data_IF_873946308706
#
_entry.id   IF_873946308706
#
_cell.length_a   1.000
_cell.length_b   1.000
_cell.length_c   1.000
_cell.angle_alpha   90.00
_cell.angle_beta   90.00
_cell.angle_gamma   90.00
#
_symmetry.space_group_name_H-M   'P 1'
#
loop_
_entity.id
_entity.type
_entity.pdbx_description
1 polymer ?
#
# COMPACT_ATOMS: atom_id res chain seq x y z
N UNK A 1 -22.55 16.96 -9.00
CA UNK A 1 -22.82 15.86 -9.22
C UNK A 1 -23.51 15.44 -7.24
N UNK A 2 -24.68 14.59 -7.42
CA UNK A 2 -25.26 14.30 -6.05
C UNK A 2 -24.46 12.98 -5.76
N UNK A 3 -23.89 12.79 -4.60
CA UNK A 3 -23.97 11.99 -3.69
C UNK A 3 -24.70 10.95 -3.95
N UNK A 4 -24.00 9.16 -4.40
CA UNK A 4 -24.34 8.23 -4.08
C UNK A 4 -25.02 6.97 -3.45
N UNK A 5 -23.87 7.58 -2.30
CA UNK A 5 -23.51 6.75 -0.93
C UNK A 5 -23.79 7.74 0.08
N UNK A 6 -24.76 7.68 0.93
CA UNK A 6 -24.28 8.48 2.58
C UNK A 6 -23.20 8.36 3.09
N UNK A 7 -22.96 7.00 3.48
CA UNK A 7 -21.95 6.67 3.91
C UNK A 7 -20.78 5.81 3.54
N UNK A 8 -19.72 6.01 3.11
CA UNK A 8 -18.60 5.04 2.22
C UNK A 8 -17.43 4.56 3.42
N UNK A 9 -17.43 3.58 3.33
CA UNK A 9 -16.35 2.72 3.73
C UNK A 9 -15.34 2.28 2.90
N UNK A 10 -14.14 2.35 3.51
CA UNK A 10 -13.52 1.66 1.96
C UNK A 10 -12.33 0.96 3.25
N UNK A 11 -12.04 -0.40 3.03
CA UNK A 11 -11.07 -0.67 3.86
C UNK A 11 -10.33 -2.06 3.34
N UNK A 12 -8.61 -1.50 3.48
CA UNK A 12 -7.92 -1.77 2.74
C UNK A 12 -7.24 -2.85 3.52
N UNK A 13 -6.78 -4.22 3.00
CA UNK A 13 -6.36 -5.67 3.59
C UNK A 13 -4.99 -5.72 2.86
N UNK A 14 -4.25 -5.54 3.45
CA UNK A 14 -2.68 -5.04 3.07
C UNK A 14 -2.11 -6.60 2.59
N UNK A 15 -2.05 -6.64 1.25
CA UNK A 15 -1.42 -7.93 0.72
C UNK A 15 -2.29 -8.82 -0.12
N UNK A 16 -3.74 -8.49 0.19
CA UNK A 16 -4.86 -9.71 0.19
C UNK A 16 -4.87 -9.85 -1.25
N UNK A 17 -4.48 -11.00 -1.71
CA UNK A 17 -4.18 -11.66 -3.13
C UNK A 17 -5.24 -12.38 -3.86
N UNK A 18 -5.20 -12.36 -5.21
CA UNK A 18 -6.06 -12.67 -6.00
C UNK A 18 -6.17 -14.31 -5.61
N UNK A 19 -4.90 -14.84 -5.19
CA UNK A 19 -4.58 -16.63 -4.98
C UNK A 19 -5.55 -16.88 -3.35
N UNK A 20 -5.86 -15.79 -2.59
CA UNK A 20 -6.76 -16.04 -1.41
C UNK A 20 -8.21 -15.84 -1.60
N UNK A 21 -8.33 -15.47 -2.84
CA UNK A 21 -9.77 -15.47 -3.48
C UNK A 21 -10.85 -17.05 -3.15
N UNK A 22 -10.47 -17.31 -3.57
CA UNK A 22 -10.54 -19.00 -3.43
C UNK A 22 -11.32 -19.14 -1.66
N UNK A 23 -10.43 -19.10 -1.19
CA UNK A 23 -9.91 -19.40 0.46
C UNK A 23 -11.22 -18.28 1.06
N UNK A 24 -11.03 -17.14 1.09
CA UNK A 24 -12.06 -16.25 1.42
C UNK A 24 -13.01 -16.56 1.25
N UNK A 25 -13.76 -16.73 0.23
CA UNK A 25 -15.09 -17.20 -0.13
C UNK A 25 -16.14 -18.59 0.55
N UNK A 26 -15.12 -18.87 0.98
CA UNK A 26 -15.70 -20.13 2.24
C UNK A 26 -15.61 -19.74 3.62
N UNK A 27 -14.90 -18.34 3.85
CA UNK A 27 -15.14 -17.85 5.49
C UNK A 27 -16.64 -17.03 5.66
N UNK A 28 -17.26 -17.46 6.79
CA UNK A 28 -18.51 -17.26 7.00
C UNK A 28 -19.23 -15.46 6.46
N UNK A 29 -18.09 -14.72 7.00
CA UNK A 29 -18.68 -12.80 6.75
C UNK A 29 -18.32 -13.00 5.65
N UNK A 30 -16.84 -13.34 4.80
CA UNK A 30 -16.65 -12.61 3.09
C UNK A 30 -17.59 -13.74 2.64
N UNK A 31 -18.52 -14.38 3.14
CA UNK A 31 -18.83 -15.26 2.13
C UNK A 31 -20.29 -14.84 2.04
N UNK A 32 -21.07 -14.24 2.85
CA UNK A 32 -21.95 -13.27 3.34
C UNK A 32 -21.87 -12.39 2.40
N UNK A 33 -20.73 -11.36 2.73
CA UNK A 33 -20.42 -9.93 2.07
C UNK A 33 -20.46 -10.49 0.36
N UNK A 34 -19.52 -11.26 -0.13
CA UNK A 34 -19.86 -11.43 -1.84
C UNK A 34 -20.78 -12.21 -2.26
N UNK A 35 -21.94 -11.66 -1.26
CA UNK A 35 -23.24 -13.14 -2.23
C UNK A 35 -24.23 -11.55 -2.29
N UNK A 36 -24.01 -10.46 -1.85
CA UNK A 36 -24.74 -9.58 -2.59
C UNK A 36 -23.94 -8.77 -3.33
N UNK A 37 -22.11 -8.72 -3.41
CA UNK A 37 -21.37 -7.74 -3.87
C UNK A 37 -21.34 -7.90 -5.30
N UNK A 38 -20.47 -6.75 -6.19
CA UNK A 38 -20.10 -6.29 -7.21
C UNK A 38 -17.99 -6.52 -7.28
N UNK A 39 -17.22 -7.45 -7.63
CA UNK A 39 -16.33 -7.63 -7.65
C UNK A 39 -15.11 -8.06 -8.57
N UNK A 40 -13.95 -7.58 -8.46
CA UNK A 40 -13.10 -8.13 -9.54
C UNK A 40 -11.73 -8.81 -8.27
N UNK A 41 -11.79 -9.82 -9.23
CA UNK A 41 -11.19 -10.76 -8.72
C UNK A 41 -9.13 -10.48 -9.18
N UNK A 42 -8.98 -10.17 -9.97
CA UNK A 42 -7.69 -9.68 -10.72
C UNK A 42 -7.91 -8.31 -10.82
N UNK A 43 -6.98 -7.53 -10.28
CA UNK A 43 -6.78 -6.25 -9.90
C UNK A 43 -5.67 -5.75 -10.50
N UNK A 44 -4.96 -5.43 -11.51
CA UNK A 44 -3.66 -4.96 -11.46
C UNK A 44 -2.86 -3.96 -10.64
N UNK A 45 -2.09 -3.82 -9.72
CA UNK A 45 -1.64 -2.94 -8.51
C UNK A 45 -0.51 -2.10 -9.48
N UNK A 46 -0.14 -1.00 -8.94
CA UNK A 46 1.05 -0.38 -9.66
C UNK A 46 2.11 -0.70 -9.73
N UNK A 47 3.33 -0.23 -10.40
CA UNK A 47 4.55 -0.28 -10.48
C UNK A 47 5.52 0.87 -9.85
N UNK A 48 6.10 0.41 -8.61
CA UNK A 48 6.35 -0.98 -7.87
C UNK A 48 4.43 -0.98 -6.95
N UNK A 49 4.88 -2.39 -6.48
CA UNK A 49 3.48 -3.13 -6.09
C UNK A 49 4.02 -3.17 -4.78
N UNK A 50 4.45 -1.70 -4.41
CA UNK A 50 4.43 -1.47 -2.66
C UNK A 50 3.08 -0.61 -2.19
N UNK A 51 2.98 -0.49 -0.93
CA UNK A 51 1.94 -0.29 -0.08
C UNK A 51 1.64 1.06 -0.26
N UNK A 52 2.63 2.03 -0.24
CA UNK A 52 2.12 3.63 0.07
C UNK A 52 2.37 4.17 -1.65
N UNK A 53 2.89 3.46 -3.00
CA UNK A 53 2.58 3.68 -4.08
C UNK A 53 0.94 3.57 -4.38
N UNK A 54 1.01 2.13 -4.16
CA UNK A 54 -0.64 1.51 -4.10
C UNK A 54 -1.71 2.43 -3.80
N UNK A 55 -1.83 2.95 -2.00
CA UNK A 55 -2.65 3.22 -1.58
C UNK A 55 -2.74 4.74 -2.20
N UNK A 56 -1.86 5.37 -2.65
CA UNK A 56 -1.60 6.72 -3.36
C UNK A 56 -2.66 6.57 -4.33
N UNK A 57 -2.22 5.20 -5.19
CA UNK A 57 -2.96 5.13 -6.65
C UNK A 57 -4.55 5.26 -6.36
N UNK A 58 -5.09 4.22 -4.88
CA UNK A 58 -6.81 4.29 -4.80
C UNK A 58 -7.21 5.56 -4.69
N UNK A 59 -6.37 6.52 -3.91
CA UNK A 59 -7.02 7.60 -3.25
C UNK A 59 -6.99 8.89 -4.35
N UNK A 60 -5.90 8.33 -5.68
CA UNK A 60 -5.82 9.73 -6.47
C UNK A 60 -6.73 9.02 -8.13
N UNK A 61 -6.51 8.19 -8.39
CA UNK A 61 -6.97 7.57 -9.26
C UNK A 61 -5.66 7.72 -10.43
N UNK A 62 -4.04 7.66 -9.68
CA UNK A 62 -3.22 7.86 -10.71
C UNK A 62 -2.02 7.00 -10.44
N UNK A 63 -0.93 6.60 -11.76
CA UNK A 63 -0.13 5.82 -11.39
C UNK A 63 1.20 6.77 -10.57
N UNK A 64 2.63 5.75 -10.26
CA UNK A 64 3.21 6.22 -9.43
C UNK A 64 4.11 8.07 -10.14
N UNK A 65 3.89 7.57 -11.17
CA UNK A 65 4.77 8.43 -11.98
C UNK A 65 4.23 10.16 -12.05
N UNK A 66 2.36 10.12 -11.89
CA UNK A 66 1.57 11.07 -11.60
C UNK A 66 1.59 11.74 -10.00
N UNK A 67 1.05 11.01 -9.11
CA UNK A 67 1.24 11.07 -8.33
C UNK A 67 2.52 11.60 -6.87
N UNK A 68 3.53 11.00 -7.96
CA UNK A 68 4.62 11.64 -6.87
C UNK A 68 5.26 10.76 -6.18
N UNK A 69 4.45 9.45 -5.49
CA UNK A 69 5.30 8.36 -4.82
C UNK A 69 5.63 7.10 -4.84
N UNK A 70 6.51 6.92 -4.98
CA UNK A 70 7.31 5.81 -6.25
C UNK A 70 7.76 4.93 -5.22
N UNK A 71 7.85 4.87 -4.10
CA UNK A 71 8.55 4.09 -2.80
C UNK A 71 7.55 4.25 -1.52
N UNK A 72 7.74 3.21 -0.88
CA UNK A 72 7.62 3.74 0.75
C UNK A 72 8.83 4.81 1.52
N UNK A 73 9.62 4.71 1.22
CA UNK A 73 10.56 5.40 1.92
C UNK A 73 11.58 6.55 0.53
N UNK A 74 11.87 7.90 1.20
CA UNK A 74 12.62 8.43 0.78
C UNK A 74 13.58 7.99 0.46
N UNK A 75 14.20 8.10 -0.88
CA UNK A 75 15.69 8.58 -0.94
C UNK A 75 16.81 9.15 -0.49
N UNK A 76 16.91 8.64 0.87
CA UNK A 76 18.01 9.38 1.68
C UNK A 76 18.91 8.55 2.26
N UNK A 77 19.86 8.35 1.36
CA UNK A 77 21.03 7.50 1.14
C UNK A 77 22.23 7.78 2.38
N UNK A 78 22.17 9.00 3.11
CA UNK A 78 23.05 8.88 4.01
C UNK A 78 22.29 8.99 5.67
N UNK A 79 20.88 7.74 5.08
CA UNK A 79 20.33 7.96 6.71
C UNK A 79 20.55 6.50 6.58
N UNK A 80 20.78 5.97 7.89
CA UNK A 80 20.35 4.10 8.01
C UNK A 80 18.88 3.89 8.09
N UNK A 81 17.90 4.55 8.46
CA UNK A 81 16.43 4.68 8.46
C UNK A 81 16.27 6.14 7.80
N UNK A 82 15.61 5.61 6.80
CA UNK A 82 15.02 6.62 5.66
C UNK A 82 13.85 6.80 6.73
N UNK A 83 12.87 8.49 6.08
CA UNK A 83 11.66 9.07 6.50
C UNK A 83 10.91 8.51 5.20
N UNK A 84 9.74 7.34 5.69
CA UNK A 84 9.11 7.42 4.86
C UNK A 84 8.15 8.67 4.24
N UNK A 85 7.18 8.10 3.22
CA UNK A 85 6.23 9.14 2.47
C UNK A 85 5.13 9.09 3.39
N UNK A 86 4.74 9.95 4.07
CA UNK A 86 4.01 10.07 5.28
C UNK A 86 2.99 10.76 5.28
N UNK A 87 3.73 12.25 4.69
CA UNK A 87 2.71 13.37 4.25
C UNK A 87 2.10 13.28 3.04
N UNK A 88 0.72 14.27 3.18
CA UNK A 88 -0.30 14.54 2.40
C UNK A 88 0.12 15.37 1.50
N UNK A 89 1.14 16.13 1.66
CA UNK A 89 1.95 17.02 0.88
C UNK A 89 3.01 16.45 0.07
N UNK A 90 3.26 15.23 0.09
CA UNK A 90 4.10 14.54 -0.77
C UNK A 90 3.17 13.98 -1.98
N UNK A 91 1.83 13.87 -2.08
CA UNK A 91 1.04 13.29 -3.20
C UNK A 91 0.80 14.71 -4.18
N UNK A 92 1.20 14.68 -5.37
CA UNK A 92 0.65 15.64 -6.33
C UNK A 92 -0.76 15.19 -6.86
N UNK A 93 -1.43 16.41 -6.86
CA UNK A 93 -2.50 17.01 -7.35
C UNK A 93 -3.32 16.02 -6.03
N UNK A 94 -4.78 16.37 -6.00
CA UNK A 94 -5.84 16.06 -4.78
C UNK A 94 -6.06 14.40 -5.65
N UNK A 95 -6.87 14.29 -3.95
CA UNK A 95 -7.03 12.91 -3.61
C UNK A 95 -8.62 13.00 -3.71
N UNK A 96 -9.85 12.05 -3.28
CA UNK A 96 -10.96 11.95 -3.46
C UNK A 96 -11.28 12.06 -1.82
N UNK A 97 -10.71 12.03 -0.85
CA UNK A 97 -10.78 12.52 0.11
C UNK A 97 -10.86 13.83 1.23
N UNK A 98 -9.60 14.85 0.11
CA UNK A 98 -9.58 16.40 -0.13
C UNK A 98 -10.68 16.82 -0.42
N UNK A 99 -10.94 15.78 -1.81
CA UNK A 99 -12.35 16.88 -2.74
C UNK A 99 -13.99 16.69 -1.44
N UNK A 100 -13.50 15.49 -0.68
CA UNK A 100 -14.83 15.00 -0.05
C UNK A 100 -14.60 16.66 1.23
N UNK A 101 -13.41 16.77 2.01
CA UNK A 101 -13.30 17.43 3.22
C UNK A 101 -13.95 19.35 2.38
N UNK A 102 -13.00 19.40 1.06
CA UNK A 102 -13.31 20.73 0.51
C UNK A 102 -15.27 20.32 0.33
N UNK A 103 -15.69 19.54 -0.07
CA UNK A 103 -17.39 20.00 -0.49
C UNK A 103 -18.18 19.72 1.42
N UNK A 104 -17.18 19.71 1.79
CA UNK A 104 -17.81 19.91 3.41
C UNK A 104 -18.55 18.64 3.76
N UNK A 105 -18.05 17.38 3.52
CA UNK A 105 -18.17 15.92 4.36
C UNK A 105 -17.01 15.91 5.24
N UNK A 106 -17.82 15.33 6.38
CA UNK A 106 -16.64 14.24 7.46
C UNK A 106 -16.14 13.70 6.77
N UNK A 107 -14.84 13.48 7.18
CA UNK A 107 -13.78 12.05 6.91
C UNK A 107 -13.13 11.64 7.87
N UNK A 108 -12.67 10.21 8.05
CA UNK A 108 -12.05 9.93 8.90
C UNK A 108 -11.24 8.89 8.53
N UNK A 109 -9.73 8.54 8.72
CA UNK A 109 -8.96 7.64 8.35
C UNK A 109 -8.25 6.86 9.62
N UNK A 110 -7.90 5.72 9.65
CA UNK A 110 -7.33 4.58 10.47
C UNK A 110 -6.10 3.94 10.00
N UNK A 111 -4.79 4.60 10.30
CA UNK A 111 -3.29 3.96 9.40
C UNK A 111 -3.90 4.13 7.82
N UNK A 112 -5.01 4.55 7.32
CA UNK A 112 -4.55 5.24 5.91
C UNK A 112 -2.91 5.87 5.67
N UNK A 113 -2.12 4.86 4.84
CA UNK A 113 -1.03 5.73 3.88
C UNK A 113 -0.87 6.99 3.67
N UNK A 114 -0.23 8.07 3.72
CA UNK A 114 0.41 9.25 3.29
C UNK A 114 -1.03 10.37 3.39
N UNK A 115 -1.84 10.15 5.25
CA UNK A 115 -2.41 10.99 4.88
C UNK A 115 -1.86 11.74 6.44
N UNK A 116 -0.53 11.75 6.86
CA UNK A 116 -0.20 12.63 7.69
C UNK A 116 -0.44 14.41 7.27
N UNK A 117 -0.65 15.02 8.52
CA UNK A 117 -1.08 16.43 8.18
C UNK A 117 -2.08 16.79 7.06
N UNK A 118 -2.95 15.92 6.57
CA UNK A 118 -4.17 16.32 5.73
C UNK A 118 -5.17 16.70 6.59
N UNK A 119 -6.10 17.51 5.85
CA UNK A 119 -7.16 18.14 6.03
C UNK A 119 -8.29 17.11 6.56
N UNK A 120 -8.19 15.71 6.94
CA UNK A 120 -9.22 15.05 7.42
C UNK A 120 -9.39 15.00 8.88
N UNK A 121 -11.09 14.94 9.42
CA UNK A 121 -11.30 15.75 10.23
C UNK A 121 -11.13 14.42 11.71
N UNK A 122 -11.40 13.43 11.44
CA UNK A 122 -10.61 12.30 12.39
C UNK A 122 -9.70 11.32 11.87
N UNK A 123 -8.20 11.94 11.69
CA UNK A 123 -7.03 11.25 11.51
C UNK A 123 -6.53 10.25 11.95
N UNK A 124 -6.17 9.27 12.14
CA UNK A 124 -4.95 8.74 12.90
C UNK A 124 -4.06 7.90 11.74
N UNK A 125 -2.98 8.58 11.15
CA UNK A 125 -2.36 8.46 10.19
C UNK A 125 -1.31 7.33 10.07
N UNK A 126 -0.87 6.33 9.20
CA UNK A 126 0.29 5.77 9.49
C UNK A 126 1.43 6.08 9.31
N UNK A 127 1.94 6.25 10.82
CA UNK A 127 3.46 7.08 11.28
C UNK A 127 3.90 6.32 12.16
N UNK A 128 5.14 6.58 12.22
CA UNK A 128 6.04 5.69 13.23
C UNK A 128 7.54 6.67 13.25
N UNK A 129 7.58 6.97 14.55
CA UNK A 129 8.89 7.09 15.13
C UNK A 129 10.11 6.20 14.92
N UNK A 130 10.75 6.89 13.68
CA UNK A 130 11.90 6.17 12.97
C UNK A 130 12.74 6.92 13.67
N UNK A 131 13.14 7.56 14.74
CA UNK A 131 14.32 7.96 15.76
C UNK A 131 14.31 7.48 16.73
N UNK A 132 14.94 7.21 17.59
CA UNK A 132 15.35 6.93 19.08
C UNK A 132 14.79 7.59 20.19
N UNK A 133 15.33 9.48 19.32
CA UNK A 133 14.90 10.55 20.95
C UNK A 133 13.03 11.11 19.98
N UNK A 134 12.60 10.09 19.15
CA UNK A 134 11.06 10.27 19.28
C UNK A 134 10.32 9.57 19.95
N UNK A 135 9.30 9.87 20.46
CA UNK A 135 8.28 9.90 20.68
C UNK A 135 7.18 9.22 19.95
N UNK A 136 6.81 7.61 20.00
CA UNK A 136 5.66 7.24 18.75
C UNK A 136 4.46 8.05 19.32
N UNK A 137 3.97 8.29 20.34
CA UNK A 137 2.89 8.94 20.98
C UNK A 137 2.71 10.61 20.28
N UNK A 138 3.68 10.97 20.44
CA UNK A 138 3.91 12.21 20.27
C UNK A 138 4.23 12.72 18.40
N UNK A 139 4.54 11.71 17.80
CA UNK A 139 4.46 11.59 16.46
C UNK A 139 3.38 11.24 15.62
N UNK A 140 2.69 10.63 16.24
CA UNK A 140 1.35 10.22 15.91
C UNK A 140 0.11 11.34 16.10
N UNK A 141 0.49 12.06 17.58
CA UNK A 141 -0.45 13.27 18.01
C UNK A 141 -0.08 14.39 16.76
N UNK A 142 1.24 14.57 16.64
CA UNK A 142 1.39 16.05 15.60
C UNK A 142 0.85 15.50 14.11
N UNK A 143 0.89 14.40 13.97
CA UNK A 143 0.35 14.19 12.40
C UNK A 143 -0.97 13.67 11.99
N UNK A 144 -2.02 13.71 12.96
CA UNK A 144 -3.23 13.40 12.60
C UNK A 144 -4.00 14.35 13.44
N UNK A 145 -5.18 14.02 13.45
CA UNK A 145 -5.65 14.86 14.55
C UNK A 145 -6.19 14.50 16.16
N UNK A 146 -5.24 15.47 16.75
CA UNK A 146 -4.85 14.86 18.11
C UNK A 146 -5.61 14.71 19.51
N UNK A 147 -7.35 14.93 19.25
CA UNK A 147 -8.18 14.84 19.93
C UNK A 147 -8.93 13.81 19.65
N UNK A 148 -8.97 12.82 18.85
CA UNK A 148 -9.66 11.84 18.09
C UNK A 148 -8.30 10.87 18.03
N UNK A 149 -7.32 11.11 17.95
CA UNK A 149 -6.24 10.04 18.79
C UNK A 149 -6.18 9.84 20.22
N UNK A 150 -6.21 11.16 20.94
CA UNK A 150 -6.13 10.81 22.45
C UNK A 150 -7.37 9.90 23.07
N UNK A 151 -8.63 10.21 22.37
CA UNK A 151 -9.55 9.19 22.55
C UNK A 151 -9.16 7.98 22.45
N UNK A 152 -8.82 7.40 21.19
CA UNK A 152 -8.53 6.08 20.92
C UNK A 152 -7.81 5.52 21.66
N UNK A 153 -6.38 6.05 21.72
CA UNK A 153 -5.56 5.62 22.13
C UNK A 153 -5.64 5.47 24.08
N UNK A 154 -6.84 6.51 24.60
CA UNK A 154 -7.29 6.36 25.80
C UNK A 154 -8.12 5.26 26.33
N UNK A 155 -8.84 5.13 25.26
CA UNK A 155 -9.58 3.68 25.08
C UNK A 155 -9.06 2.36 24.85
N UNK A 156 -7.88 1.76 23.73
CA UNK A 156 -7.31 1.12 22.89
C UNK A 156 -6.50 0.52 22.86
N UNK A 157 -5.82 1.80 23.80
CA UNK A 157 -4.10 1.92 23.77
C UNK A 157 -3.21 0.58 24.26
N UNK A 158 -4.40 -0.25 24.39
CA UNK A 158 -3.57 -1.30 26.09
C UNK A 158 -3.92 -2.02 24.69
N UNK A 159 -4.41 -2.57 23.81
CA UNK A 159 -4.66 -3.63 22.70
C UNK A 159 -2.99 -3.45 21.97
N UNK A 160 -2.65 -2.69 21.64
CA UNK A 160 -1.05 -2.35 21.31
C UNK A 160 0.05 -2.66 21.87
N UNK A 161 1.02 -3.82 20.78
CA UNK A 161 2.64 -4.03 20.97
C UNK A 161 3.41 -3.38 19.79
N UNK A 162 3.65 -2.23 20.30
CA UNK A 162 4.38 -0.86 19.21
C UNK A 162 3.46 -1.28 17.68
N UNK A 163 4.34 -2.13 16.84
CA UNK A 163 3.97 -2.15 15.52
C UNK A 163 3.49 -3.69 15.17
N UNK A 164 3.75 -4.56 16.37
CA UNK A 164 3.36 -6.16 16.19
C UNK A 164 2.34 -6.64 15.79
N UNK A 165 2.01 -7.50 14.97
CA UNK A 165 0.81 -7.92 14.56
C UNK A 165 0.15 -8.79 15.13
N UNK A 166 -0.87 -9.34 15.78
CA UNK A 166 -2.18 -8.90 15.29
C UNK A 166 -2.20 -7.44 16.32
N UNK A 167 -1.73 -7.05 17.19
CA UNK A 167 -2.21 -6.26 18.03
C UNK A 167 -2.35 -4.71 17.54
N UNK A 168 -1.85 -4.38 16.50
CA UNK A 168 -1.90 -3.26 15.75
C UNK A 168 -3.25 -3.17 15.21
N UNK A 169 -3.26 -4.03 14.24
CA UNK A 169 -4.60 -4.09 13.60
C UNK A 169 -5.92 -4.75 14.25
N UNK A 170 -5.88 -5.25 15.76
CA UNK A 170 -6.68 -4.74 17.35
C UNK A 170 -7.04 -4.07 17.81
N UNK A 171 -5.95 -2.79 17.78
CA UNK A 171 -6.36 -1.57 18.48
C UNK A 171 -7.22 -0.79 16.85
N UNK A 172 -6.61 -0.90 15.88
CA UNK A 172 -7.56 -0.09 14.63
C UNK A 172 -8.67 -0.68 14.39
N UNK A 173 -8.78 -1.73 14.75
CA UNK A 173 -10.17 -2.59 14.61
C UNK A 173 -11.49 -1.52 15.68
N UNK A 174 -11.15 -1.74 17.07
CA UNK A 174 -11.54 -1.14 17.99
C UNK A 174 -11.76 0.03 17.87
N UNK A 175 -10.81 1.20 17.28
CA UNK A 175 -10.54 2.59 17.05
C UNK A 175 -11.90 2.60 15.66
N UNK A 176 -11.90 1.74 14.89
CA UNK A 176 -13.11 1.93 13.91
C UNK A 176 -14.34 1.53 14.15
N UNK A 177 -14.51 0.52 15.16
CA UNK A 177 -16.36 -0.20 15.64
C UNK A 177 -16.67 1.11 16.64
N UNK A 178 -15.37 1.77 17.77
CA UNK A 178 -15.82 3.02 18.12
C UNK A 178 -16.17 3.81 17.29
N UNK A 179 -15.25 4.23 16.42
CA UNK A 179 -15.38 5.73 15.05
C UNK A 179 -17.02 5.32 14.42
N UNK A 180 -17.21 3.86 14.04
CA UNK A 180 -18.60 4.09 13.26
C UNK A 180 -19.62 4.58 14.61
N UNK A 181 -19.65 3.68 15.84
CA UNK A 181 -20.82 4.05 16.77
C UNK A 181 -20.96 5.75 17.28
N UNK A 182 -19.70 6.08 17.56
CA UNK A 182 -19.55 7.67 17.91
C UNK A 182 -19.45 8.62 17.08
N UNK A 183 -19.39 8.48 15.89
CA UNK A 183 -19.07 9.51 14.94
C UNK A 183 -20.16 9.27 13.61
N UNK A 184 -20.27 10.51 12.60
CA UNK A 184 -21.25 10.30 11.54
C UNK A 184 -20.49 10.69 10.47
N UNK A 185 -19.76 9.94 9.66
CA UNK A 185 -18.79 10.00 8.89
C UNK A 185 -19.18 9.80 7.39
N UNK A 186 -19.20 10.17 6.51
CA UNK A 186 -19.49 10.78 4.93
C UNK A 186 -18.62 9.46 4.17
N UNK A 187 -17.34 9.51 4.74
CA UNK A 187 -16.10 8.51 3.72
C UNK A 187 -15.19 8.40 5.20
N UNK A 188 -15.03 7.01 5.52
CA UNK A 188 -14.05 6.51 6.39
C UNK A 188 -12.71 5.38 5.58
N UNK A 189 -12.22 5.89 6.05
CA UNK A 189 -10.74 4.61 5.17
C UNK A 189 -10.06 4.20 6.33
N UNK A 190 -9.74 2.47 6.26
CA UNK A 190 -9.19 2.10 7.31
C UNK A 190 -8.15 0.91 6.71
N UNK A 191 -7.35 0.71 7.04
CA UNK A 191 -5.52 0.02 6.24
C UNK A 191 -5.07 -0.77 7.91
N UNK A 192 -5.88 -2.43 7.53
CA UNK A 192 -4.82 -3.08 8.22
C UNK A 192 -3.86 -4.05 7.66
N UNK A 193 -2.59 -4.13 8.17
CA UNK A 193 -1.50 -4.51 7.97
C UNK A 193 -1.07 -5.96 8.23
N UNK A 194 -1.79 -6.88 9.09
CA UNK A 194 -1.93 -7.98 9.81
C UNK A 194 -1.32 -9.15 8.86
N UNK A 195 -1.99 -9.47 7.41
CA UNK A 195 -1.68 -10.28 6.86
C UNK A 195 -0.32 -9.95 6.09
N UNK A 196 0.16 -8.61 5.53
CA UNK A 196 1.33 -8.53 4.58
C UNK A 196 2.57 -8.74 6.21
N UNK A 197 2.16 -8.44 7.06
CA UNK A 197 3.38 -8.32 8.31
C UNK A 197 3.56 -9.73 8.33
N UNK A 198 2.41 -11.15 8.38
CA UNK A 198 2.57 -12.01 8.68
C UNK A 198 3.16 -12.85 7.70
N UNK A 199 2.40 -12.80 6.44
CA UNK A 199 3.53 -13.36 5.15
C UNK A 199 5.15 -12.84 5.02
N UNK A 200 5.63 -11.58 5.20
CA UNK A 200 6.59 -11.49 5.17
C UNK A 200 7.86 -12.09 6.65
N UNK A 201 6.93 -12.55 7.59
CA UNK A 201 7.76 -13.06 8.70
C UNK A 201 7.32 -14.73 8.52
N UNK A 202 6.63 -15.62 7.63
CA UNK A 202 5.82 -16.93 8.05
C UNK A 202 5.97 -17.53 6.41
N UNK A 203 6.07 -16.36 5.54
CA UNK A 203 5.74 -17.14 4.06
C UNK A 203 4.11 -16.76 3.38
N UNK A 204 3.66 -16.72 2.49
CA UNK A 204 2.14 -16.68 1.45
C UNK A 204 1.24 -17.68 2.20
N UNK A 205 1.56 -18.98 2.17
CA UNK A 205 0.44 -19.87 2.42
C UNK A 205 0.31 -20.30 3.59
N UNK A 206 1.04 -19.65 4.60
CA UNK A 206 1.80 -20.20 6.22
C UNK A 206 0.15 -20.66 6.72
N UNK A 207 0.39 -21.19 7.86
CA UNK A 207 -0.46 -21.10 9.19
C UNK A 207 -0.84 -19.95 9.47
N UNK A 208 0.14 -19.02 9.58
CA UNK A 208 -0.07 -17.59 10.29
C UNK A 208 -0.84 -16.91 9.19
N UNK A 209 -0.68 -16.99 8.17
CA UNK A 209 -1.51 -16.18 7.09
C UNK A 209 -2.98 -16.78 6.82
N UNK A 210 -2.85 -17.61 7.15
CA UNK A 210 -4.48 -18.38 6.95
C UNK A 210 -5.02 -17.62 8.26
N UNK A 211 -4.00 -17.99 9.21
CA UNK A 211 -4.85 -17.06 10.65
C UNK A 211 -5.09 -15.63 10.54
N UNK A 212 -4.07 -14.78 9.89
CA UNK A 212 -4.52 -13.66 9.36
C UNK A 212 -5.75 -13.10 8.76
N UNK A 213 -6.19 -14.50 7.47
CA UNK A 213 -7.41 -14.07 6.55
C UNK A 213 -8.66 -14.44 7.62
N UNK A 214 -8.55 -15.40 8.81
CA UNK A 214 -9.55 -15.32 9.51
C UNK A 214 -9.70 -14.43 10.26
N UNK A 215 -8.68 -13.43 10.86
CA UNK A 215 -9.27 -12.31 11.53
C UNK A 215 -9.88 -11.05 10.78
N UNK A 216 -9.76 -11.33 9.33
CA UNK A 216 -9.84 -10.38 8.56
C UNK A 216 -11.21 -10.73 8.21
N UNK A 217 -11.95 -11.63 7.90
CA UNK A 217 -13.35 -12.42 8.21
C UNK A 217 -14.17 -12.06 9.54
N UNK A 218 -13.68 -12.23 10.76
CA UNK A 218 -14.75 -11.96 11.73
C UNK A 218 -14.22 -10.28 11.81
N UNK A 219 -13.32 -9.38 11.41
CA UNK A 219 -13.43 -7.84 11.31
C UNK A 219 -14.60 -7.46 10.40
N UNK A 220 -14.78 -8.18 9.04
CA UNK A 220 -15.79 -7.79 8.26
C UNK A 220 -17.24 -8.01 9.09
N UNK A 221 -17.14 -9.08 9.55
CA UNK A 221 -18.59 -9.48 10.55
C UNK A 221 -18.78 -7.98 11.28
N UNK A 222 -17.65 -8.02 11.92
CA UNK A 222 -17.86 -6.47 13.66
C UNK A 222 -18.58 -5.97 12.76
N UNK A 223 -17.70 -5.09 11.52
CA UNK A 223 -18.05 -3.82 10.84
C UNK A 223 -19.21 -3.94 10.40
N UNK A 224 -20.10 -4.88 9.63
CA UNK A 224 -21.11 -4.89 9.67
C UNK A 224 -21.93 -5.06 10.30
N UNK A 225 -22.15 -5.72 11.38
CA UNK A 225 -22.91 -5.64 12.75
C UNK A 225 -23.34 -3.88 14.00
N UNK A 226 -22.06 -3.61 13.31
CA UNK A 226 -21.91 -2.09 14.06
C UNK A 226 -22.53 -0.99 12.70
N UNK A 227 -22.57 -1.19 11.69
CA UNK A 227 -23.12 -0.06 11.20
C UNK A 227 -24.91 -0.55 10.96
N UNK A 228 -25.26 -2.01 11.30
CA UNK A 228 -26.58 -2.42 11.34
C UNK A 228 -27.30 -1.52 12.82
N UNK A 229 -26.03 -2.10 14.30
CA UNK A 229 -26.56 -1.56 15.29
C UNK A 229 -26.71 -0.46 15.45
N UNK A 230 -26.14 0.45 14.24
CA UNK A 230 -26.08 1.97 14.32
C UNK A 230 -27.37 2.37 13.09
N UNK A 231 -28.03 1.64 12.82
CA UNK A 231 -28.59 2.04 11.86
C UNK A 231 -28.87 2.47 10.23
N UNK A 232 -27.18 2.53 10.14
CA UNK A 232 -26.89 2.82 8.83
C UNK A 232 -26.45 2.58 7.49
N UNK A 233 -26.71 0.53 8.00
CA UNK A 233 -25.96 -0.19 7.00
C UNK A 233 -26.73 0.28 5.79
N UNK A 234 -27.86 0.46 5.79
CA UNK A 234 -28.78 0.28 4.41
C UNK A 234 -28.34 1.60 3.37
N UNK A 235 -27.93 2.63 3.95
CA UNK A 235 -27.46 4.22 3.70
C UNK A 235 -26.36 4.12 3.29
N UNK A 236 -25.62 2.68 3.33
CA UNK A 236 -23.62 2.36 3.65
C UNK A 236 -23.28 2.06 2.44
N UNK A 237 -22.01 1.90 1.52
CA UNK A 237 -21.62 1.37 0.42
C UNK A 237 -20.15 0.60 1.81
N UNK A 238 -20.08 -0.15 1.50
CA UNK A 238 -18.33 -1.13 1.96
C UNK A 238 -17.76 -1.47 0.69
N UNK A 239 -16.81 -0.68 0.85
CA UNK A 239 -15.65 -1.30 0.00
C UNK A 239 -14.52 -2.05 0.51
N UNK A 240 -14.15 -3.10 -0.11
CA UNK A 240 -12.52 -4.22 0.47
C UNK A 240 -11.88 -4.57 -0.48
N UNK A 241 -10.84 -4.38 -0.65
CA UNK A 241 -10.03 -3.88 -1.22
C UNK A 241 -8.18 -4.21 -0.79
N UNK A 242 -7.30 -4.72 -1.58
CA UNK A 242 -5.91 -5.32 -1.60
C UNK A 242 -5.68 -4.18 -2.39
N UNK A 243 -4.29 -4.06 -1.54
CA UNK A 243 -3.17 -3.04 -2.59
C UNK A 243 -1.87 -3.92 -3.46
N UNK A 244 -1.72 -4.82 -3.18
CA UNK A 244 -0.67 -5.43 -4.06
C UNK A 244 -0.95 -7.44 -3.66
N UNK A 245 0.03 -8.52 -3.91
CA UNK A 245 0.49 -9.78 -3.64
C UNK A 245 1.56 -9.35 -3.06
N UNK A 246 2.21 -10.62 -2.87
CA UNK A 246 3.05 -11.21 -2.15
C UNK A 246 4.08 -12.65 -3.04
N UNK A 247 5.07 -12.75 -2.97
CA UNK A 247 5.87 -13.33 -3.47
C UNK A 247 6.55 -14.61 -2.38
N UNK A 248 6.88 -15.55 -2.32
CA UNK A 248 7.79 -16.47 -1.54
C UNK A 248 9.48 -15.69 -1.84
N UNK A 249 10.07 -16.06 -0.97
CA UNK A 249 11.65 -15.26 -1.34
C UNK A 249 12.33 -15.90 -0.35
N UNK A 250 13.67 -16.31 -0.69
CA UNK A 250 15.00 -17.17 -0.13
C UNK A 250 16.29 -16.33 0.08
N UNK A 251 16.26 -15.04 -1.40
CA UNK A 251 17.40 -14.50 -1.57
C UNK A 251 17.58 -13.47 -1.75
N UNK A 252 18.32 -12.39 -1.06
CA UNK A 252 18.26 -11.21 -1.27
C UNK A 252 19.64 -10.33 -2.39
N UNK A 253 19.52 -9.00 -2.78
CA UNK A 253 20.13 -8.76 -3.54
C UNK A 253 20.69 -7.38 -3.16
N UNK A 254 21.63 -6.94 -2.99
CA UNK A 254 22.28 -5.77 -2.29
C UNK A 254 23.09 -5.05 -3.32
N UNK A 255 22.37 -4.94 -4.66
CA UNK A 255 23.09 -4.13 -5.39
C UNK A 255 23.88 -2.58 -5.48
N UNK A 256 23.49 -1.92 -3.95
CA UNK A 256 24.18 -0.79 -3.96
C UNK A 256 26.41 -1.04 -3.09
N UNK A 257 26.35 -2.49 -2.65
CA UNK A 257 27.55 -3.16 -2.60
C UNK A 257 28.72 -3.11 -3.90
N UNK A 258 28.06 -3.51 -5.05
CA UNK A 258 28.33 -3.74 -6.38
C UNK A 258 28.54 -2.06 -6.82
N UNK A 259 27.65 -1.36 -6.61
CA UNK A 259 28.28 -0.03 -6.95
C UNK A 259 29.27 0.88 -5.84
N UNK A 260 29.05 0.22 -4.89
CA UNK A 260 30.47 0.98 -3.61
C UNK A 260 31.66 0.18 -4.53
N UNK A 261 31.36 -1.30 -4.42
CA UNK A 261 33.14 -1.66 -5.08
C UNK A 261 34.09 -1.24 -6.21
N UNK A 262 32.58 -0.74 -7.45
CA UNK A 262 33.06 -0.07 -8.08
C UNK A 262 33.66 1.38 -8.56
N UNK A 263 33.28 2.13 -7.05
CA UNK A 263 33.91 3.03 -7.29
C UNK A 263 32.80 4.29 -7.41
N UNK A 264 31.03 3.62 -7.66
CA UNK A 264 29.87 4.54 -7.46
C UNK A 264 29.30 5.08 -6.77
N UNK A 265 29.72 4.48 -5.21
CA UNK A 265 29.35 4.83 -4.29
C UNK A 265 30.47 5.20 -3.17
N UNK A 266 30.37 6.24 -2.74
CA UNK A 266 31.78 6.85 -1.56
C UNK A 266 31.14 6.87 -0.15
N UNK A 267 31.83 6.24 0.84
CA UNK A 267 31.51 6.37 2.05
C UNK A 267 32.65 6.71 2.93
N UNK A 268 32.60 7.04 3.84
CA UNK A 268 33.65 7.58 5.08
C UNK A 268 33.76 6.40 5.79
N UNK A 269 34.71 6.56 6.80
CA UNK A 269 35.60 5.34 7.81
C UNK A 269 34.31 4.80 8.45
N UNK A 270 33.28 5.13 8.24
CA UNK A 270 31.95 4.55 9.18
C UNK A 270 31.19 3.59 8.57
N UNK A 271 31.30 3.88 7.49
CA UNK A 271 30.50 3.14 6.20
C UNK A 271 29.38 3.83 5.69
N UNK A 272 28.99 5.15 5.83
CA UNK A 272 27.80 6.29 5.88
C UNK A 272 28.40 6.88 4.21
N UNK A 273 27.49 6.59 3.67
CA UNK A 273 27.19 7.55 1.98
C UNK A 273 27.65 8.62 2.48
N UNK A 274 28.54 9.61 1.61
CA UNK A 274 28.57 10.97 1.35
C UNK A 274 28.89 11.22 -0.13
N UNK A 275 29.04 10.71 -0.82
CA UNK A 275 28.33 11.09 -2.42
C UNK A 275 28.39 9.35 -2.74
N UNK A 276 27.71 10.26 -4.29
CA UNK A 276 27.73 8.94 -5.10
C UNK A 276 27.68 9.54 -6.65
N UNK A 277 27.70 8.55 -7.61
CA UNK A 277 27.73 8.78 -9.24
C UNK A 277 26.55 7.65 -9.35
N UNK A 278 26.49 7.49 -8.94
CA UNK A 278 24.73 6.11 -9.06
C UNK A 278 24.38 5.70 -7.81
N UNK A 279 23.06 5.31 -7.44
CA UNK A 279 22.64 4.77 -6.10
C UNK A 279 21.35 3.84 -6.86
N UNK A 280 21.37 3.02 -5.98
CA UNK A 280 20.27 1.88 -6.31
C UNK A 280 19.30 1.97 -4.93
N UNK A 281 18.00 2.15 -5.51
CA UNK A 281 16.72 2.06 -4.17
C UNK A 281 15.68 1.34 -4.35
N UNK A 282 16.06 0.33 -3.64
CA UNK A 282 15.46 -1.04 -3.60
C UNK A 282 13.73 -0.52 -3.20
N UNK A 283 13.02 -1.17 -4.07
CA UNK A 283 11.25 -1.45 -4.01
C UNK A 283 11.62 -2.95 -4.09
N UNK A 284 12.22 -3.57 -2.63
CA UNK A 284 11.78 -5.29 -2.79
C UNK A 284 12.19 -5.92 -3.90
N UNK A 285 10.99 -6.58 -4.61
CA UNK A 285 10.57 -7.14 -5.70
C UNK A 285 11.00 -6.69 -7.01
N UNK A 286 11.43 -5.31 -6.99
CA UNK A 286 12.44 -4.27 -7.99
C UNK A 286 12.87 -3.36 -7.55
N UNK A 287 13.39 -2.52 -8.32
CA UNK A 287 14.29 -1.33 -7.45
C UNK A 287 14.61 -0.44 -9.01
N UNK A 288 15.19 1.14 -8.18
CA UNK A 288 15.48 1.94 -9.25
C UNK A 288 16.83 2.16 -9.33
N UNK A 289 17.95 2.23 -10.15
CA UNK A 289 18.95 3.01 -10.33
C UNK A 289 18.63 4.61 -10.73
N UNK A 290 19.39 5.26 -10.01
CA UNK A 290 19.50 6.89 -10.23
C UNK A 290 21.14 7.17 -10.18
N UNK A 291 21.38 7.65 -11.65
CA UNK A 291 22.54 7.68 -12.28
C UNK A 291 22.61 9.67 -12.00
N UNK A 292 23.43 10.38 -11.35
CA UNK A 292 23.79 11.55 -10.49
C UNK A 292 23.89 12.13 -12.15
N UNK A 293 23.58 13.44 -12.11
CA UNK A 293 23.16 14.19 -13.13
C UNK A 293 22.64 14.06 -15.03
N UNK A 294 22.14 12.49 -14.55
CA UNK A 294 21.85 11.72 -15.98
C UNK A 294 23.05 11.17 -16.50
N UNK A 295 24.33 11.09 -16.07
CA UNK A 295 25.42 11.07 -16.77
C UNK A 295 25.41 9.67 -17.96
N UNK A 296 25.39 9.80 -19.11
CA UNK A 296 25.17 8.93 -20.46
C UNK A 296 26.16 8.01 -20.06
N UNK A 297 27.32 8.19 -19.65
CA UNK A 297 28.59 7.21 -20.16
C UNK A 297 28.77 6.39 -18.94
N UNK A 298 28.40 7.29 -17.58
CA UNK A 298 28.16 6.35 -16.52
C UNK A 298 27.12 5.57 -16.74
N UNK A 299 26.21 5.40 -16.92
CA UNK A 299 24.79 4.90 -17.43
C UNK A 299 25.16 3.85 -17.77
N UNK A 300 25.67 3.72 -19.02
CA UNK A 300 26.21 2.85 -20.09
C UNK A 300 27.31 1.72 -19.36
N UNK A 301 28.19 2.46 -18.65
CA UNK A 301 28.90 1.84 -18.00
C UNK A 301 28.56 0.72 -16.65
N UNK A 302 27.85 1.08 -15.99
CA UNK A 302 26.48 0.55 -14.87
C UNK A 302 25.68 -0.32 -15.47
N UNK A 303 24.79 -0.21 -16.47
CA UNK A 303 24.40 -1.10 -17.37
C UNK A 303 24.82 -2.19 -17.52
N UNK A 304 26.30 -2.18 -17.91
CA UNK A 304 27.21 -3.25 -19.07
C UNK A 304 27.57 -3.91 -17.21
N UNK A 305 28.12 -3.57 -16.12
CA UNK A 305 28.29 -3.92 -14.74
C UNK A 305 26.90 -4.93 -14.34
N UNK A 306 25.77 -3.76 -14.79
CA UNK A 306 24.41 -4.96 -14.13
C UNK A 306 24.37 -6.41 -14.82
N UNK A 307 24.52 -6.13 -16.61
CA UNK A 307 24.26 -7.25 -16.96
C UNK A 307 25.21 -8.49 -17.07
N UNK A 308 25.88 -7.87 -16.63
CA UNK A 308 27.67 -8.93 -16.22
C UNK A 308 27.65 -9.52 -15.11
N UNK A 309 27.32 -8.66 -13.82
CA UNK A 309 26.72 -9.47 -13.02
C UNK A 309 25.62 -10.65 -12.87
N UNK A 310 24.50 -10.20 -13.90
CA UNK A 310 23.35 -10.71 -13.66
C UNK A 310 23.86 -11.95 -15.10
N UNK A 311 24.43 -12.18 -15.39
CA UNK A 311 25.40 -13.50 -16.50
C UNK A 311 25.95 -14.39 -15.67
N UNK A 312 26.23 -13.80 -14.44
CA UNK A 312 27.08 -14.94 -13.68
C UNK A 312 25.97 -15.09 -12.67
N UNK A 313 25.40 -14.82 -12.12
CA UNK A 313 24.00 -14.63 -11.14
C UNK A 313 22.51 -14.91 -11.39
N UNK A 314 22.34 -14.88 -12.48
CA UNK A 314 20.93 -15.44 -12.77
C UNK A 314 19.68 -14.67 -12.03
N UNK A 315 20.09 -13.44 -11.28
CA UNK A 315 19.38 -12.94 -10.35
C UNK A 315 18.19 -11.65 -10.90
N UNK A 316 18.43 -10.97 -12.36
CA UNK A 316 17.47 -10.33 -12.84
C UNK A 316 16.70 -11.22 -13.74
N UNK A 317 15.57 -10.76 -13.48
CA UNK A 317 14.67 -10.74 -14.75
C UNK A 317 14.92 -9.87 -15.76
N UNK A 318 14.46 -8.32 -15.15
CA UNK A 318 14.93 -7.44 -16.52
C UNK A 318 15.28 -6.05 -16.09
N UNK A 319 15.81 -5.59 -17.14
CA UNK A 319 16.28 -4.39 -17.10
C UNK A 319 15.48 -3.38 -18.13
N UNK A 320 15.09 -2.67 -17.31
CA UNK A 320 14.10 -1.43 -17.92
C UNK A 320 14.63 -0.10 -18.12
N UNK A 321 14.64 0.60 -19.42
CA UNK A 321 15.18 2.14 -19.53
C UNK A 321 13.89 2.58 -18.85
N UNK A 322 14.14 4.35 -18.82
CA UNK A 322 13.70 4.95 -17.82
C UNK A 322 12.60 5.42 -18.78
N UNK A 323 12.21 4.81 -20.37
CA UNK A 323 11.36 4.94 -21.28
C UNK A 323 10.07 4.19 -20.68
N UNK A 324 10.33 2.92 -20.74
CA UNK A 324 9.68 1.38 -20.31
C UNK A 324 9.58 1.70 -19.09
N UNK A 325 10.16 2.38 -17.46
CA UNK A 325 9.30 2.85 -16.32
C UNK A 325 8.17 3.69 -16.80
N UNK A 326 8.90 4.86 -17.71
CA UNK A 326 7.07 5.86 -17.63
C UNK A 326 5.84 5.22 -17.96
N UNK A 327 6.69 4.03 -19.24
CA UNK A 327 5.52 3.70 -19.95
C UNK A 327 4.38 2.74 -19.08
N UNK A 328 5.10 2.00 -17.95
CA UNK A 328 4.47 1.38 -17.13
C UNK A 328 3.96 2.08 -15.70
N UNK A 329 4.16 3.66 -15.53
CA UNK A 329 3.98 4.57 -14.61
C UNK A 329 4.41 4.35 -13.44
N UNK A 330 5.58 3.38 -13.55
CA UNK A 330 6.81 3.81 -12.14
C UNK A 330 7.27 5.50 -12.34
N UNK A 331 8.60 5.38 -11.50
CA UNK A 331 9.22 7.00 -11.48
C UNK A 331 9.99 7.29 -12.89
N UNK A 332 9.63 7.99 -13.04
CA UNK A 332 9.91 8.86 -14.17
C UNK A 332 11.39 9.63 -14.23
N UNK A 333 11.73 9.28 -12.85
CA UNK A 333 13.07 10.11 -12.77
C UNK A 333 14.33 8.72 -12.76
N UNK A 334 13.81 7.77 -12.72
CA UNK A 334 14.90 6.79 -12.60
C UNK A 334 15.95 6.72 -14.13
N UNK A 335 17.02 6.04 -13.76
CA UNK A 335 17.89 5.88 -15.15
C UNK A 335 17.66 3.99 -15.27
N UNK A 336 17.33 3.41 -14.55
CA UNK A 336 17.36 2.18 -14.88
C UNK A 336 15.71 1.67 -13.74
N UNK A 337 15.47 0.62 -14.35
CA UNK A 337 14.02 -0.08 -13.82
C UNK A 337 14.68 -1.33 -13.42
N UNK A 338 15.25 -2.16 -12.33
CA UNK A 338 15.26 -3.60 -12.61
C UNK A 338 14.22 -4.70 -11.65
N UNK A 339 14.24 -5.66 -11.93
CA UNK A 339 13.18 -6.95 -11.64
C UNK A 339 14.32 -7.72 -11.36
N UNK A 340 13.33 -7.97 -10.33
CA UNK A 340 14.56 -9.27 -9.40
C UNK A 340 13.36 -10.69 -9.87
N UNK A 341 14.50 -11.33 -10.74
CA UNK A 341 14.25 -13.28 -10.63
C UNK A 341 13.71 -13.97 -9.55
N UNK A 342 12.59 -14.46 -9.06
CA UNK A 342 12.24 -15.10 -8.63
C UNK A 342 13.18 -16.21 -8.02
N UNK A 343 13.88 -16.66 -6.69
CA UNK A 343 13.38 -16.26 -5.53
C UNK A 343 14.07 -15.07 -4.88
N UNK A 344 14.53 -14.40 -5.80
CA UNK A 344 15.31 -12.88 -5.56
C UNK A 344 14.23 -11.90 -5.45
N UNK A 345 14.96 -10.80 -4.09
CA UNK A 345 14.82 -9.70 -4.34
C UNK A 345 15.35 -8.73 -3.68
N UNK A 346 15.60 -7.20 -3.79
CA UNK A 346 16.33 -6.32 -3.71
C UNK A 346 16.46 -5.34 -2.10
N UNK A 347 17.48 -5.16 -1.50
CA UNK A 347 17.85 -4.26 -0.38
C UNK A 347 18.55 -3.26 -0.68
N UNK A 348 18.49 -2.31 0.36
CA UNK A 348 19.66 -0.96 -0.13
C UNK A 348 21.05 -1.42 1.12
N UNK A 349 21.15 -2.15 1.07
CA UNK A 349 22.45 -2.53 1.79
C UNK A 349 23.58 -2.01 1.68
N UNK A 350 24.50 -1.55 1.88
CA UNK A 350 26.09 -0.29 1.60
C UNK A 350 26.85 -1.62 2.02
N UNK A 351 26.85 -2.79 2.95
CA UNK A 351 27.55 -3.53 3.07
C UNK A 351 27.74 -5.14 3.28
N UNK A 352 28.09 -5.70 3.76
CA UNK A 352 28.29 -7.36 3.72
C UNK A 352 27.66 -8.17 2.20
N UNK A 353 27.50 -9.06 2.25
CA UNK A 353 27.45 -10.28 0.87
C UNK A 353 26.96 -9.49 0.22
N UNK A 354 27.18 -9.33 -1.50
CA UNK A 354 26.50 -9.14 -2.51
C UNK A 354 25.22 -9.63 -2.95
N UNK A 355 25.07 -11.21 -2.29
CA UNK A 355 24.32 -12.36 -2.43
C UNK A 355 24.09 -12.26 -1.06
N UNK A 356 23.03 -12.28 -0.14
CA UNK A 356 22.19 -13.04 0.85
C UNK A 356 21.66 -14.50 0.59
N UNK A 357 21.66 -15.57 1.09
CA UNK A 357 20.82 -16.58 0.62
C UNK A 357 20.21 -16.96 1.98
N UNK A 358 18.55 -17.36 2.57
CA UNK A 358 18.61 -17.54 3.88
C UNK A 358 17.73 -18.73 3.77
N UNK A 359 17.55 -20.04 4.88
CA UNK A 359 16.48 -20.91 4.85
C UNK A 359 15.58 -20.88 6.16
N UNK A 360 14.91 -19.82 5.83
CA UNK A 360 13.76 -19.57 7.04
C UNK A 360 14.67 -19.67 8.88
N UNK A 361 13.67 -19.52 9.54
CA UNK A 361 13.88 -19.36 11.24
C UNK A 361 14.76 -18.23 11.75
N UNK A 362 15.56 -18.24 12.81
CA UNK A 362 16.37 -17.66 13.69
C UNK A 362 17.19 -16.43 12.50
N UNK A 363 17.99 -16.70 11.59
CA UNK A 363 18.79 -16.19 11.16
C UNK A 363 17.72 -14.97 9.90
N UNK A 364 16.16 -15.07 9.67
CA UNK A 364 15.59 -14.13 8.90
C UNK A 364 15.46 -12.84 10.16
N UNK A 365 15.38 -12.75 11.67
CA UNK A 365 15.22 -11.63 12.48
C UNK A 365 16.60 -10.98 12.38
N UNK A 366 17.49 -11.69 12.38
CA UNK A 366 19.13 -10.95 12.68
C UNK A 366 19.31 -9.89 11.32
N UNK A 367 18.94 -10.19 10.03
CA UNK A 367 19.88 -9.57 8.79
C UNK A 367 18.36 -8.59 8.18
N UNK A 368 17.36 -8.66 9.22
CA UNK A 368 16.09 -8.19 8.35
C UNK A 368 15.49 -8.68 7.27
N UNK A 369 15.91 -10.03 6.86
CA UNK A 369 14.89 -11.03 5.58
C UNK A 369 13.98 -10.88 5.58
N UNK A 370 12.97 -11.36 4.73
CA UNK A 370 11.50 -11.71 4.03
C UNK A 370 11.61 -12.97 3.81
N UNK A 371 10.40 -13.82 4.46
CA UNK A 371 10.24 -15.22 3.49
C UNK A 371 9.18 -15.11 2.58
N UNK A 372 8.54 -13.74 2.52
CA UNK A 372 7.59 -13.77 1.41
C UNK A 372 8.09 -12.35 1.48
N UNK A 373 7.72 -11.36 -0.29
CA UNK A 373 8.03 -9.85 -0.39
C UNK A 373 7.58 -9.71 -1.32
N UNK A 374 6.93 -8.08 -1.43
CA UNK A 374 6.11 -7.81 -3.14
C UNK A 374 6.83 -6.78 -3.80
N UNK A 375 6.38 -5.60 -4.35
CA UNK A 375 7.46 -4.73 -4.60
C UNK A 375 7.97 -5.24 -6.47
N UNK A 376 7.21 -6.45 -7.22
CA UNK A 376 7.30 -6.60 -8.05
C UNK A 376 6.31 -6.49 -8.99
N UNK A 377 6.93 -6.63 -10.82
CA UNK A 377 6.26 -6.06 -11.47
C UNK A 377 4.59 -6.89 -11.16
N UNK A 378 3.50 -5.97 -11.36
CA UNK A 378 2.08 -6.28 -11.57
C UNK A 378 1.74 -7.25 -12.41
N UNK A 379 2.20 -7.52 -13.00
CA UNK A 379 2.50 -8.43 -14.72
C UNK A 379 2.60 -9.64 -14.55
N UNK A 380 3.35 -10.47 -12.74
CA UNK A 380 3.58 -11.21 -13.03
C UNK A 380 2.46 -12.08 -13.01
N UNK A 381 2.63 -13.43 -13.46
CA UNK A 381 1.40 -14.28 -13.63
C UNK A 381 1.03 -14.49 -11.69
N UNK A 382 -0.02 -14.57 -11.45
CA UNK A 382 -0.51 -14.86 -10.33
C UNK A 382 -0.12 -14.12 -9.02
N UNK A 383 -0.06 -12.33 -9.84
CA UNK A 383 0.29 -11.67 -8.81
C UNK A 383 -0.32 -10.26 -8.49
N UNK A 384 -1.87 -10.61 -8.54
CA UNK A 384 -3.21 -9.62 -8.67
C UNK A 384 -3.52 -9.76 -7.61
N UNK A 385 -4.27 -8.34 -7.09
CA UNK A 385 -4.81 -7.77 -5.90
C UNK A 385 -6.80 -8.25 -6.20
N UNK A 386 -7.54 -8.01 -5.00
CA UNK A 386 -9.23 -7.96 -5.64
C UNK A 386 -9.33 -6.48 -4.98
N UNK A 387 -10.95 -6.56 -5.44
CA UNK A 387 -11.72 -5.72 -5.24
C UNK A 387 -13.22 -6.22 -4.74
N UNK A 388 -13.85 -5.51 -4.19
CA UNK A 388 -15.22 -6.15 -3.64
C UNK A 388 -15.82 -4.92 -3.11
N UNK A 389 -16.89 -5.13 -3.42
CA UNK A 389 -18.18 -3.58 -3.37
C UNK A 389 -19.61 -3.92 -3.11
N UNK A 390 -20.09 -4.02 -1.86
CA UNK A 390 -21.55 -3.68 -1.69
C UNK A 390 -22.30 -3.11 -0.87
N UNK A 391 -23.29 -2.38 -1.09
CA UNK A 391 -24.20 -2.22 -0.54
C UNK A 391 -25.00 -0.33 -1.61
N UNK A 392 -25.40 0.61 -1.15
CA UNK A 392 -26.06 1.56 -1.33
C UNK A 392 -25.05 1.85 -2.92
N UNK A 393 -25.85 1.70 -3.72
CA UNK A 393 -25.03 2.36 -5.16
C UNK A 393 -24.40 1.31 -5.94
N UNK A 394 -24.40 0.22 -5.36
CA UNK A 394 -23.39 -0.70 -6.19
C UNK A 394 -24.69 -1.80 -6.50
N UNK A 395 -24.45 -1.78 -7.65
CA UNK A 395 -25.31 -3.32 -8.58
C UNK A 395 -24.20 -4.95 -7.68
N UNK A 396 -25.93 -5.63 -7.29
CA UNK A 396 -25.79 -7.16 -7.25
C UNK A 396 -25.14 -7.82 -8.16
N UNK A 397 -23.60 -8.73 -8.00
CA UNK A 397 -23.06 -9.92 -8.36
C UNK A 397 -22.61 -9.64 -9.82
N UNK A 398 -22.22 -8.18 -10.16
CA UNK A 398 -21.55 -8.03 -11.20
C UNK A 398 -19.72 -8.80 -10.96
N UNK A 399 -19.62 -9.07 -11.68
CA UNK A 399 -18.37 -10.10 -12.34
C UNK A 399 -17.17 -8.93 -13.05
N UNK A 400 -16.24 -8.61 -12.67
CA UNK A 400 -15.27 -7.76 -12.98
C UNK A 400 -14.44 -9.11 -13.66
N UNK A 401 -13.98 -9.18 -14.78
CA UNK A 401 -12.60 -10.08 -15.33
C UNK A 401 -11.34 -9.68 -14.64
N UNK A 402 -11.14 -8.29 -14.99
CA UNK A 402 -9.22 -7.54 -14.51
C UNK A 402 -10.13 -5.78 -14.81
N UNK A 403 -9.31 -5.26 -13.75
CA UNK A 403 -9.05 -3.55 -13.60
C UNK A 403 -8.26 -3.38 -13.17
N UNK A 404 -7.43 -1.88 -12.99
CA UNK A 404 -6.24 -1.44 -12.14
C UNK A 404 -6.80 -0.65 -10.83
N UNK A 405 -6.18 -0.88 -9.97
CA UNK A 405 -5.73 -0.20 -8.54
C UNK A 405 -6.14 1.47 -9.09
N UNK A 406 -5.50 2.21 -10.00
CA UNK A 406 -5.80 3.69 -10.34
C UNK A 406 -7.32 3.63 -11.26
N UNK A 407 -8.13 2.61 -11.32
CA UNK A 407 -9.83 2.42 -11.64
C UNK A 407 -10.50 2.74 -9.86
N UNK A 408 -9.85 2.30 -9.18
CA UNK A 408 -10.46 2.60 -7.68
C UNK A 408 -10.89 4.17 -7.46
N UNK A 409 -10.04 4.80 -7.71
CA UNK A 409 -10.10 6.44 -6.94
C UNK A 409 -11.12 6.90 -7.97
N UNK A 410 -11.27 7.44 -8.86
CA UNK A 410 -12.31 7.75 -10.10
C UNK A 410 -13.82 7.55 -9.46
N UNK A 411 -13.83 6.23 -8.95
CA UNK A 411 -15.04 4.88 -9.28
C UNK A 411 -15.44 5.38 -7.78
N UNK A 412 -14.92 5.57 -6.55
CA UNK A 412 -15.05 6.00 -5.42
C UNK A 412 -15.15 7.69 -5.16
N UNK A 413 -14.80 8.29 -5.72
CA UNK A 413 -15.42 9.48 -5.91
C UNK A 413 -16.56 9.94 -6.63
N UNK A 414 -17.30 9.15 -7.67
CA UNK A 414 -18.45 8.97 -8.47
C UNK A 414 -19.48 8.41 -7.32
N UNK A 415 -19.20 7.83 -6.52
CA UNK A 415 -19.91 7.34 -5.29
C UNK A 415 -20.00 7.97 -4.14
N UNK A 416 -19.40 9.25 -3.97
CA UNK A 416 -19.09 10.37 -3.12
C UNK A 416 -19.58 11.66 -3.96
N UNK A 417 -20.25 11.79 -5.03
CA UNK A 417 -20.96 12.62 -5.77
C UNK A 417 -19.68 13.51 -6.38
N UNK A 418 -18.16 13.28 -6.21
CA UNK A 418 -16.94 14.39 -6.95
C UNK A 418 -16.35 13.63 -7.67
N UNK A 419 -15.66 14.38 -8.41
CA UNK A 419 -14.64 14.22 -9.76
C UNK A 419 -13.28 14.09 -9.57
N UNK A 420 -12.68 13.03 -9.55
CA UNK A 420 -11.12 13.30 -9.57
C UNK A 420 -11.14 14.16 -11.27
N UNK A 421 -10.10 14.53 -10.94
CA UNK A 421 -9.36 15.52 -12.99
C UNK A 421 -8.16 14.75 -12.57
N UNK A 422 -7.92 14.86 -13.86
CA UNK A 422 -6.54 14.00 -14.28
C UNK A 422 -6.11 12.76 -13.76
N UNK A 423 -6.80 11.67 -13.78
CA UNK A 423 -6.88 10.13 -13.09
C UNK A 423 -6.54 9.86 -14.55
N UNK A 424 -5.43 8.49 -14.25
CA UNK A 424 -4.38 7.68 -15.04
C UNK A 424 -6.13 6.29 -15.24
N UNK A 425 -6.65 6.20 -14.53
CA UNK A 425 -7.59 5.03 -14.30
C UNK A 425 -8.89 5.64 -14.21
N UNK A 426 -10.25 4.81 -14.71
CA UNK A 426 -11.66 5.36 -15.32
C UNK A 426 -12.52 4.99 -14.06
N UNK A 427 -13.63 5.68 -14.38
CA UNK A 427 -15.42 5.14 -13.38
C UNK A 427 -15.35 3.94 -14.05
N UNK A 428 -15.76 3.08 -13.13
CA UNK A 428 -15.89 1.52 -13.27
C UNK A 428 -17.62 1.50 -13.26
N UNK A 429 -18.21 2.50 -14.50
CA UNK A 429 -19.56 2.83 -14.39
C UNK A 429 -20.62 1.55 -14.00
N UNK A 430 -20.08 0.23 -15.06
CA UNK A 430 -20.66 -1.16 -15.15
C UNK A 430 -20.96 -1.46 -13.61
N UNK A 431 -20.12 -1.42 -12.62
CA UNK A 431 -20.71 -1.68 -11.07
C UNK A 431 -21.57 -0.75 -10.55
N UNK A 432 -21.74 0.59 -11.08
CA UNK A 432 -22.38 1.23 -10.41
C UNK A 432 -24.15 1.32 -10.40
N UNK A 433 -24.80 1.70 -9.69
CA UNK A 433 -25.97 1.59 -9.72
C UNK A 433 -26.76 3.69 -9.90
N UNK A 434 -26.55 3.84 -10.72
CA UNK A 434 -27.12 5.74 -10.77
C UNK A 434 -28.65 5.41 -10.63
N UNK A 435 -29.50 4.53 -10.61
CA UNK A 435 -30.90 4.90 -9.92
C UNK A 435 -31.02 5.04 -8.78
N UNK A 436 -29.88 5.00 -8.16
CA UNK A 436 -30.00 5.76 -6.18
C UNK A 436 -30.02 7.08 -5.75
N UNK A 437 -29.48 8.02 -7.42
CA UNK A 437 -29.74 9.61 -6.95
C UNK A 437 -30.94 9.83 -7.01
N UNK A 438 -31.97 9.45 -7.52
CA UNK A 438 -33.18 10.05 -7.75
C UNK A 438 -34.12 9.94 -6.63
N UNK A 439 -33.17 9.43 -5.26
CA UNK A 439 -34.03 9.72 -3.96
C UNK A 439 -33.48 10.59 -2.85
N UNK A 440 -32.42 11.39 -2.85
CA UNK A 440 -32.02 12.05 -2.30
C UNK A 440 -32.38 13.50 -2.04
N UNK A 441 -33.10 13.60 -2.69
CA UNK A 441 -33.46 15.51 -3.48
C UNK A 441 -34.94 15.49 -2.85
N UNK A 442 -35.61 14.83 -2.05
CA UNK A 442 -36.75 15.20 -1.68
C UNK A 442 -36.88 15.75 0.03
#
# INVERSE_FOLDING_TARGET
>A
MSAISKYLYVISLDALSSLDFQYISTLPNFKNFLAEASYCKNVYSVYPTLTYPAHVSIVTGKYPKNHGIVNNTLLQPNRKSPDWYWYRDNIKGDTFYDLAVEKGMKVGALLWPVTAKSKIQYNMPEIFANRFWKSQILVSLLNGTPLFQYELNKRFGYLRDGIRQPNLDNFVHQSLLYTIENKWLDLTLVHYTDLDSIRHDYGFNSKEAKLALKRHDKRIGEIVQALKEKGIYEESTIIILGDHSSLDVNKVINLNILLRDRGYIEVNSKGKIIDYKAIFKSCDGCGYLYVKENNFKILKEITKLIEDFNRVHECIDAIYSREKALEFGADGRCSLLLEAKLPYYFQDKICGKLIEEFNGGNLQRENGCKLCNHGYSPFKPDYTTVFMASGKGIKKGVIVEEMSLVDEGPTIAKLLGLELKNTDGKVLEYILDENCTKQISN
#
